data_IF_693138591967
#
_entry.id   IF_693138591967
#
_cell.length_a   1.000
_cell.length_b   1.000
_cell.length_c   1.000
_cell.angle_alpha   90.00
_cell.angle_beta   90.00
_cell.angle_gamma   90.00
#
_symmetry.space_group_name_H-M   'P 1'
#
loop_
_entity.id
_entity.type
_entity.pdbx_description
1 polymer ?
#
# COMPACT_ATOMS: atom_id res chain seq x y z
N UNK A 1 5.71 -24.48 -0.76
CA UNK A 1 5.04 -23.83 -0.20
C UNK A 1 3.87 -23.02 -0.84
N UNK A 2 2.72 -22.63 -0.53
CA UNK A 2 1.73 -21.64 -1.40
C UNK A 2 0.54 -21.67 -0.43
N UNK A 3 -0.09 -20.45 -1.22
CA UNK A 3 -1.34 -20.20 -0.50
C UNK A 3 -2.36 -21.39 -0.95
N UNK A 4 -3.26 -21.74 -0.14
CA UNK A 4 -4.38 -23.12 -0.22
C UNK A 4 -5.81 -21.87 -0.38
N UNK A 5 -5.70 -20.39 0.78
CA UNK A 5 -6.85 -19.71 0.43
C UNK A 5 -6.45 -18.59 0.61
N UNK A 6 -7.36 -17.28 0.26
CA UNK A 6 -6.93 -15.77 0.47
C UNK A 6 -8.34 -15.32 0.52
N UNK A 7 -8.58 -14.85 1.17
CA UNK A 7 -10.00 -13.89 1.11
C UNK A 7 -9.84 -12.44 1.81
N UNK A 8 -10.66 -11.43 2.04
CA UNK A 8 -10.68 -9.89 2.48
C UNK A 8 -11.03 -10.60 4.06
N UNK A 9 -10.97 -9.59 4.53
CA UNK A 9 -11.46 -9.69 5.87
C UNK A 9 -11.32 -8.09 6.48
N UNK A 10 -12.02 -7.98 7.50
CA UNK A 10 -12.19 -6.42 8.32
C UNK A 10 -10.78 -6.47 9.22
N UNK A 11 -10.32 -5.14 8.62
CA UNK A 11 -8.74 -4.92 9.02
C UNK A 11 -7.93 -5.69 7.93
N UNK A 12 -7.64 -7.00 6.75
CA UNK A 12 -6.96 -7.46 6.71
C UNK A 12 -7.05 -8.41 5.84
N UNK A 13 -6.46 -9.59 5.98
CA UNK A 13 -7.02 -11.13 5.03
C UNK A 13 -7.28 -12.09 6.08
N UNK A 14 -7.96 -12.85 5.52
CA UNK A 14 -7.81 -14.52 6.08
C UNK A 14 -7.15 -15.19 5.15
N UNK A 15 -5.78 -16.40 5.26
CA UNK A 15 -5.14 -17.25 4.73
C UNK A 15 -5.08 -18.00 5.17
N UNK A 16 -5.25 -18.82 4.59
CA UNK A 16 -4.22 -20.30 4.54
C UNK A 16 -3.20 -20.78 3.76
N UNK A 17 -2.21 -21.57 4.36
CA UNK A 17 -1.15 -22.07 3.78
C UNK A 17 -0.44 -22.91 3.57
N UNK A 18 0.20 -24.01 3.10
CA UNK A 18 0.59 -25.12 2.42
C UNK A 18 1.94 -24.67 3.03
N UNK A 19 2.62 -25.12 4.33
CA UNK A 19 4.21 -24.36 4.11
C UNK A 19 4.78 -25.45 3.43
N UNK A 20 6.35 -25.84 3.90
CA UNK A 20 7.33 -26.71 3.67
C UNK A 20 6.97 -28.19 4.49
N UNK A 21 6.92 -27.99 5.66
CA UNK A 21 6.36 -28.90 6.83
C UNK A 21 5.09 -29.16 7.28
N UNK A 22 4.10 -27.94 7.31
CA UNK A 22 2.21 -27.95 7.86
C UNK A 22 1.81 -26.88 7.16
N UNK A 23 0.27 -27.39 7.61
CA UNK A 23 -0.47 -27.04 7.34
C UNK A 23 -0.76 -26.12 8.20
N UNK A 24 -1.40 -24.61 7.59
CA UNK A 24 -1.88 -23.48 8.49
C UNK A 24 -2.89 -23.27 8.18
N UNK A 25 -4.29 -22.80 8.71
CA UNK A 25 -5.57 -22.28 7.88
C UNK A 25 -6.36 -21.77 8.87
N UNK A 26 -6.76 -20.46 8.08
CA UNK A 26 -7.59 -19.63 9.09
C UNK A 26 -6.72 -18.60 9.82
N UNK A 27 -5.63 -19.21 9.26
CA UNK A 27 -4.73 -17.33 9.44
C UNK A 27 -5.16 -15.74 9.39
N UNK A 28 -5.04 -14.92 10.43
CA UNK A 28 -5.89 -13.11 10.33
C UNK A 28 -4.81 -12.73 10.54
N UNK A 29 -4.23 -12.08 8.57
CA UNK A 29 -3.09 -11.30 8.50
C UNK A 29 -4.03 -10.17 8.28
N UNK A 30 -3.34 -9.09 8.80
CA UNK A 30 -3.64 -7.75 9.64
C UNK A 30 -3.07 -6.60 8.34
N UNK A 31 -2.81 -7.57 7.68
CA UNK A 31 -1.94 -6.56 5.95
C UNK A 31 -3.16 -6.81 4.55
N UNK A 32 -3.03 -5.87 4.37
CA UNK A 32 -3.98 -5.24 2.55
C UNK A 32 -3.12 -5.95 1.84
N UNK A 33 -3.12 -6.63 0.48
CA UNK A 33 -2.97 -6.71 -1.11
C UNK A 33 -2.59 -8.63 -0.80
N UNK A 34 -2.74 -8.69 -2.13
CA UNK A 34 -2.32 -10.58 -2.49
C UNK A 34 -0.76 -10.65 -2.05
N UNK A 35 0.11 -9.68 -2.15
CA UNK A 35 1.57 -10.10 -2.14
C UNK A 35 2.05 -9.82 -0.82
N UNK A 36 1.20 -9.46 0.73
CA UNK A 36 1.28 -9.57 1.41
C UNK A 36 1.09 -11.07 2.22
N UNK A 37 0.17 -11.69 1.29
CA UNK A 37 -0.20 -13.06 1.88
C UNK A 37 0.65 -14.02 1.44
N UNK A 38 1.26 -13.76 0.28
CA UNK A 38 2.31 -14.70 -0.51
C UNK A 38 3.90 -14.21 0.65
N UNK A 39 4.09 -13.17 0.99
CA UNK A 39 5.07 -12.70 1.96
C UNK A 39 4.78 -13.70 3.22
N UNK A 40 3.77 -14.00 3.65
CA UNK A 40 3.19 -14.62 4.95
C UNK A 40 3.42 -15.92 4.46
N UNK A 41 3.08 -16.37 3.81
CA UNK A 41 3.36 -17.66 3.16
C UNK A 41 5.15 -18.50 3.29
N UNK A 42 5.83 -17.01 2.66
CA UNK A 42 7.34 -17.19 2.27
C UNK A 42 7.85 -17.15 3.82
N UNK A 43 7.10 -16.55 4.88
CA UNK A 43 8.29 -16.46 6.24
C UNK A 43 7.59 -17.65 6.83
N UNK A 44 6.40 -18.13 6.93
CA UNK A 44 6.07 -19.04 7.51
C UNK A 44 7.31 -20.53 6.89
N UNK A 45 7.10 -20.54 5.85
CA UNK A 45 8.25 -21.75 4.94
C UNK A 45 10.19 -21.47 5.20
N UNK A 46 10.21 -20.06 5.63
CA UNK A 46 11.36 -19.82 6.13
C UNK A 46 11.53 -19.92 7.48
N UNK A 47 11.23 -20.26 8.40
CA UNK A 47 10.73 -20.12 9.99
C UNK A 47 10.82 -21.99 9.93
N UNK A 48 10.05 -22.25 9.47
CA UNK A 48 9.83 -24.17 9.36
C UNK A 48 11.51 -24.42 8.48
N UNK A 49 11.53 -24.09 7.42
CA UNK A 49 12.93 -24.28 7.11
C UNK A 49 14.47 -24.33 8.20
N UNK A 50 14.66 -22.78 9.01
CA UNK A 50 15.09 -22.78 10.07
C UNK A 50 15.22 -23.38 11.11
N UNK A 51 14.00 -23.51 11.79
CA UNK A 51 13.80 -24.12 13.25
C UNK A 51 13.91 -25.93 12.67
N UNK A 52 13.40 -26.49 11.64
CA UNK A 52 13.09 -27.50 11.53
C UNK A 52 13.90 -28.36 10.52
N UNK A 53 14.85 -27.55 9.72
CA UNK A 53 15.13 -28.05 8.53
C UNK A 53 14.05 -28.39 7.37
N UNK A 54 12.77 -27.80 7.37
CA UNK A 54 11.87 -28.01 6.74
C UNK A 54 11.29 -29.36 7.03
N UNK A 55 11.54 -30.46 8.45
CA UNK A 55 10.72 -31.92 8.94
C UNK A 55 9.59 -31.50 9.48
N UNK A 56 9.74 -30.42 10.11
CA UNK A 56 8.93 -30.12 11.19
C UNK A 56 8.21 -29.28 11.35
N UNK A 57 6.42 -29.36 11.23
CA UNK A 57 5.76 -28.41 11.48
C UNK A 57 5.71 -27.21 12.94
N UNK A 58 5.58 -25.95 12.48
CA UNK A 58 5.37 -24.93 13.49
C UNK A 58 3.60 -25.21 14.35
N UNK A 59 4.15 -24.90 15.43
CA UNK A 59 3.17 -24.91 16.46
C UNK A 59 2.15 -24.14 15.47
N UNK A 60 0.42 -25.08 15.77
CA UNK A 60 -0.71 -23.91 15.01
C UNK A 60 -0.30 -22.48 15.93
N UNK A 61 -0.65 -22.34 16.83
CA UNK A 61 -0.98 -21.36 17.81
C UNK A 61 0.16 -20.40 17.62
N UNK A 62 1.59 -20.33 17.83
CA UNK A 62 2.61 -19.95 17.46
C UNK A 62 2.80 -19.27 16.23
N UNK A 63 2.31 -19.83 14.91
CA UNK A 63 1.90 -19.14 13.58
C UNK A 63 0.47 -18.10 13.56
N UNK A 64 -0.56 -18.33 13.93
CA UNK A 64 -1.45 -18.01 14.18
C UNK A 64 -0.79 -16.11 15.17
N UNK A 65 -0.20 -16.68 16.30
CA UNK A 65 -0.20 -15.27 17.25
C UNK A 65 0.85 -14.47 16.05
N UNK A 66 1.81 -15.28 15.51
CA UNK A 66 2.90 -14.73 14.89
C UNK A 66 2.16 -13.81 13.80
N UNK A 67 1.48 -14.59 13.29
CA UNK A 67 1.07 -13.36 11.35
C UNK A 67 -0.20 -12.59 12.32
N UNK A 68 -0.76 -12.68 13.26
CA UNK A 68 -1.84 -11.69 13.54
C UNK A 68 -1.33 -10.29 14.31
N UNK A 69 -0.11 -10.70 14.62
CA UNK A 69 0.71 -9.90 15.33
C UNK A 69 1.85 -9.15 14.48
N UNK A 70 1.75 -9.44 12.92
CA UNK A 70 2.61 -9.11 11.69
C UNK A 70 2.26 -7.43 11.51
N UNK A 71 3.05 -6.42 11.31
CA UNK A 71 3.30 -5.46 10.97
C UNK A 71 4.28 -4.83 9.87
N UNK A 72 3.37 -4.09 8.77
CA UNK A 72 4.25 -3.81 7.90
C UNK A 72 4.00 -1.92 7.46
N UNK A 73 4.42 -0.80 8.29
CA UNK A 73 4.25 0.36 8.07
C UNK A 73 4.61 0.64 7.18
N UNK A 74 4.22 1.71 6.76
CA UNK A 74 3.96 2.26 5.15
C UNK A 74 3.61 1.17 4.03
N UNK A 75 2.76 0.25 4.10
CA UNK A 75 2.38 -0.85 2.98
C UNK A 75 0.83 -0.64 3.39
N UNK A 76 0.54 -0.13 2.47
CA UNK A 76 -0.90 -0.13 2.92
C UNK A 76 -1.49 -0.12 4.01
N UNK A 77 -0.97 0.67 4.45
CA UNK A 77 -1.32 1.17 6.54
C UNK A 77 -2.06 2.58 6.18
N UNK A 78 -3.46 1.72 6.98
CA UNK A 78 -4.37 2.49 7.36
C UNK A 78 -3.97 3.85 8.73
N UNK A 79 -3.83 5.22 8.60
CA UNK A 79 -3.38 5.62 9.53
C UNK A 79 -4.97 6.68 10.14
N UNK A 80 -5.71 6.86 9.68
CA UNK A 80 -6.90 7.85 9.76
C UNK A 80 -7.78 6.61 9.16
N UNK A 81 -9.32 6.85 9.68
CA UNK A 81 -10.72 6.30 9.19
C UNK A 81 -11.98 7.32 8.79
N UNK A 82 -11.89 8.67 8.91
CA UNK A 82 -12.52 9.67 8.73
C UNK A 82 -11.94 10.83 7.54
N UNK A 83 -11.58 11.06 6.89
CA UNK A 83 -11.87 9.98 5.51
C UNK A 83 -10.58 8.81 5.93
N UNK A 84 -10.82 7.69 5.22
CA UNK A 84 -9.84 6.49 5.54
C UNK A 84 -8.29 6.95 4.85
N UNK A 85 -7.10 7.10 5.58
CA UNK A 85 -6.24 7.46 5.11
C UNK A 85 -5.40 6.51 4.90
N UNK A 86 -4.43 6.38 3.94
CA UNK A 86 -3.44 5.00 3.45
C UNK A 86 -2.73 5.73 2.38
N UNK A 87 -1.46 4.93 4.22
CA UNK A 87 0.15 4.97 3.77
C UNK A 87 0.93 4.28 3.04
N UNK A 88 1.13 4.14 2.09
CA UNK A 88 1.89 3.33 1.06
C UNK A 88 3.69 4.05 0.21
N UNK A 89 4.42 3.13 0.55
CA UNK A 89 5.83 3.21 -0.34
C UNK A 89 6.23 2.99 -1.42
N UNK A 90 5.37 3.04 -2.43
CA UNK A 90 5.08 2.69 -3.75
C UNK A 90 6.21 3.86 -4.14
N UNK A 91 7.11 3.93 -4.65
CA UNK A 91 7.84 4.29 -5.38
C UNK A 91 9.07 4.31 -7.18
N UNK A 92 8.15 3.40 -7.41
CA UNK A 92 8.00 3.07 -8.59
C UNK A 92 6.90 2.22 -9.45
N UNK A 93 6.99 2.59 -10.71
CA UNK A 93 6.14 1.76 -11.32
C UNK A 93 5.16 0.21 -11.25
N UNK A 94 6.02 -0.21 -10.89
CA UNK A 94 5.87 -1.76 -10.53
C UNK A 94 4.78 -1.82 -9.45
N UNK A 95 5.75 -1.44 -8.64
CA UNK A 95 4.71 -0.76 -7.03
C UNK A 95 3.56 0.04 -6.82
N UNK A 96 3.47 0.78 -7.63
CA UNK A 96 2.14 1.71 -8.07
C UNK A 96 1.52 0.27 -8.77
N UNK A 97 1.61 -0.40 -9.62
CA UNK A 97 0.51 -0.95 -10.03
C UNK A 97 -0.24 -2.37 -9.28
N UNK A 98 0.71 -2.30 -8.23
CA UNK A 98 0.88 -3.16 -7.17
C UNK A 98 -0.22 -2.99 -5.96
N UNK A 99 0.06 -1.38 -5.64
CA UNK A 99 -0.59 -0.62 -5.15
C UNK A 99 -1.86 -0.52 -5.14
N UNK A 100 -2.29 -0.12 -6.56
CA UNK A 100 -3.85 -0.14 -7.21
C UNK A 100 -4.42 -1.35 -7.24
N UNK A 101 -4.16 -2.42 -7.68
CA UNK A 101 -4.68 -3.91 -7.36
C UNK A 101 -4.70 -3.89 -6.06
N UNK A 102 -4.29 -3.62 -5.15
CA UNK A 102 -4.48 -3.97 -3.35
C UNK A 102 -5.96 -2.96 -3.34
N UNK A 103 -5.76 -1.48 -3.43
CA UNK A 103 -6.41 -0.68 -3.34
C UNK A 103 -8.15 -1.03 -3.66
N UNK A 104 -7.90 -1.19 -5.12
CA UNK A 104 -9.20 -2.13 -6.01
C UNK A 104 -9.74 -2.94 -5.67
N UNK A 105 -8.64 -4.63 -4.97
CA UNK A 105 -9.65 -5.43 -4.21
C UNK A 105 -9.40 -5.21 -2.60
N UNK A 106 -9.67 -4.33 -1.69
CA UNK A 106 -9.29 -4.31 -0.33
C UNK A 106 -10.18 -3.28 0.11
N UNK A 107 -10.59 -2.48 -1.12
CA UNK A 107 -11.44 -0.71 -0.17
C UNK A 107 -12.34 -0.33 -1.98
N UNK A 108 -13.45 0.21 -0.88
CA UNK A 108 -14.52 0.54 -2.14
C UNK A 108 -14.61 2.59 -1.47
N UNK A 109 -14.38 3.20 -2.12
CA UNK A 109 -14.44 4.82 -1.67
C UNK A 109 -15.21 5.12 -2.57
N UNK A 110 -15.77 6.24 -2.39
CA UNK A 110 -16.65 7.04 -3.27
C UNK A 110 -15.89 8.37 -3.99
N UNK A 111 -14.62 8.93 -3.75
CA UNK A 111 -13.56 9.22 -4.22
C UNK A 111 -12.76 8.56 -3.77
N UNK A 112 -11.36 9.05 -4.28
CA UNK A 112 -9.93 8.65 -3.98
C UNK A 112 -8.46 9.64 -4.56
N UNK A 113 -8.47 10.13 -3.34
CA UNK A 113 -7.35 11.53 -3.74
C UNK A 113 -5.93 10.91 -3.27
N UNK A 114 -4.93 11.21 -4.11
CA UNK A 114 -3.50 10.79 -4.35
C UNK A 114 -2.80 12.08 -3.83
N UNK A 115 -2.27 12.03 -2.32
CA UNK A 115 -1.04 12.77 -2.16
C UNK A 115 0.33 12.22 -2.36
N UNK A 116 0.39 12.85 -3.20
CA UNK A 116 2.04 12.30 -4.07
C UNK A 116 3.37 13.50 -3.94
N UNK A 117 4.05 12.70 -3.67
CA UNK A 117 5.25 13.20 -3.69
C UNK A 117 6.63 12.25 -4.71
N UNK A 118 7.88 12.38 -4.89
CA UNK A 118 8.48 11.87 -6.03
C UNK A 118 9.79 12.25 -5.75
N UNK A 119 11.02 11.60 -5.68
CA UNK A 119 12.46 11.72 -5.97
C UNK A 119 12.49 12.09 -7.04
N UNK A 120 13.76 12.63 -7.64
CA UNK A 120 14.25 12.80 -8.59
C UNK A 120 14.35 11.96 -9.73
N UNK A 121 15.44 10.95 -8.84
CA UNK A 121 15.54 9.35 -9.33
C UNK A 121 14.88 8.50 -9.79
N UNK A 122 13.53 8.46 -9.51
CA UNK A 122 12.55 7.89 -9.47
C UNK A 122 11.85 7.98 -11.32
N UNK A 123 11.02 7.09 -11.74
CA UNK A 123 10.52 7.15 -13.04
C UNK A 123 8.64 7.72 -12.46
N UNK A 124 8.69 9.04 -12.51
CA UNK A 124 7.75 9.57 -12.06
C UNK A 124 6.38 9.30 -13.29
N UNK A 125 6.82 9.50 -14.31
CA UNK A 125 6.01 9.45 -15.39
C UNK A 125 5.05 8.19 -15.27
N UNK A 126 5.94 7.04 -15.25
CA UNK A 126 5.43 5.51 -15.11
C UNK A 126 4.67 5.49 -13.63
N UNK A 127 4.92 6.21 -12.77
CA UNK A 127 4.20 6.35 -11.25
C UNK A 127 2.83 6.78 -11.46
N UNK A 128 2.83 7.51 -12.24
CA UNK A 128 1.36 8.79 -12.37
C UNK A 128 0.60 7.93 -13.40
N UNK A 129 0.99 7.72 -14.43
CA UNK A 129 0.45 6.45 -15.29
C UNK A 129 -0.17 5.21 -14.43
N UNK A 130 0.60 4.77 -13.67
CA UNK A 130 -0.46 3.19 -13.24
C UNK A 130 -1.18 3.97 -11.92
N UNK A 131 -1.00 4.82 -11.27
CA UNK A 131 -1.97 5.64 -10.07
C UNK A 131 -3.58 6.30 -11.19
N UNK A 132 -3.35 6.54 -11.95
CA UNK A 132 -3.95 7.64 -13.05
C UNK A 132 -5.63 6.84 -13.08
N UNK A 133 -4.92 5.61 -13.11
CA UNK A 133 -6.70 5.18 -13.11
C UNK A 133 -7.72 4.60 -11.93
N UNK A 134 -6.96 4.95 -10.98
CA UNK A 134 -7.99 4.66 -9.69
C UNK A 134 -7.77 5.76 -8.98
N UNK A 135 -7.14 6.87 -9.10
CA UNK A 135 -7.22 8.50 -8.51
C UNK A 135 -8.33 8.82 -8.99
N UNK A 136 -9.23 9.81 -8.64
CA UNK A 136 -9.65 11.09 -8.37
C UNK A 136 -9.44 12.50 -8.90
N UNK A 137 -8.27 12.57 -8.05
CA UNK A 137 -7.32 13.94 -8.59
C UNK A 137 -6.16 13.96 -7.29
N UNK A 138 -5.08 14.07 -7.62
CA UNK A 138 -3.83 14.44 -7.29
C UNK A 138 -3.78 15.67 -6.42
N UNK A 139 -2.74 15.49 -5.28
CA UNK A 139 -2.35 16.79 -4.59
C UNK A 139 -0.84 16.64 -4.58
N UNK A 140 -0.36 17.46 -5.53
CA UNK A 140 0.99 16.96 -5.58
C UNK A 140 1.94 17.82 -4.71
N UNK A 141 2.95 17.70 -3.80
CA UNK A 141 3.72 18.13 -3.08
C UNK A 141 5.12 17.11 -3.33
N UNK A 142 6.33 18.06 -2.13
CA UNK A 142 7.42 17.27 -2.10
C UNK A 142 7.74 17.08 -0.60
N UNK A 143 8.99 16.07 -0.43
CA UNK A 143 9.37 16.22 0.93
C UNK A 143 10.41 17.30 1.37
N UNK A 144 10.48 17.11 2.07
CA UNK A 144 12.23 18.38 2.60
C UNK A 144 13.46 17.75 2.36
N UNK A 145 13.54 16.65 1.44
CA UNK A 145 14.56 15.84 1.50
C UNK A 145 15.14 16.82 -0.20
N UNK A 146 16.18 17.32 -0.22
CA UNK A 146 16.71 17.91 -1.37
C UNK A 146 16.96 16.89 -2.64
N UNK A 147 16.39 15.94 -2.48
CA UNK A 147 16.11 15.13 -4.07
C UNK A 147 15.07 15.38 -4.62
N UNK A 148 13.88 15.85 -3.84
CA UNK A 148 12.28 15.80 -4.46
C UNK A 148 12.38 16.54 -5.38
N UNK A 149 11.24 16.02 -6.50
CA UNK A 149 11.08 16.60 -7.30
C UNK A 149 10.46 17.90 -6.83
N UNK A 150 10.08 19.30 -7.49
CA UNK A 150 9.62 20.11 -7.02
C UNK A 150 8.47 20.16 -7.36
N UNK A 151 7.59 20.98 -6.40
CA UNK A 151 6.07 20.89 -6.68
C UNK A 151 5.57 21.30 -7.88
N UNK A 152 6.11 22.46 -8.97
CA UNK A 152 5.76 23.10 -9.82
C UNK A 152 6.41 21.62 -11.01
N UNK A 153 7.19 20.58 -11.18
CA UNK A 153 7.67 20.04 -11.96
C UNK A 153 7.21 18.75 -12.24
N UNK A 154 6.67 18.37 -10.87
CA UNK A 154 5.81 17.36 -10.69
C UNK A 154 4.26 17.70 -11.09
N UNK A 155 3.71 18.88 -10.82
CA UNK A 155 1.98 19.03 -10.84
C UNK A 155 2.55 18.99 -12.60
N UNK A 156 3.32 19.85 -13.09
CA UNK A 156 3.20 19.07 -14.46
C UNK A 156 3.21 18.22 -15.48
N UNK A 157 4.28 17.39 -14.86
CA UNK A 157 4.11 15.71 -15.26
C UNK A 157 2.85 15.29 -15.22
N UNK A 158 2.04 15.67 -13.86
CA UNK A 158 0.70 14.85 -13.45
C UNK A 158 -0.67 15.26 -14.35
N UNK A 159 -0.14 16.86 -14.57
CA UNK A 159 -1.22 17.04 -15.40
C UNK A 159 -1.41 17.12 -16.85
N UNK A 160 -0.54 16.62 -17.35
CA UNK A 160 0.25 15.92 -18.45
C UNK A 160 -0.62 14.75 -19.24
N UNK A 161 -0.38 13.78 -17.88
CA UNK A 161 -1.06 12.65 -17.85
C UNK A 161 -2.73 12.52 -17.29
N UNK A 162 -3.13 13.05 -16.36
CA UNK A 162 -4.01 13.28 -15.34
C UNK A 162 -4.99 13.98 -16.26
N UNK A 163 -4.30 15.27 -16.79
CA UNK A 163 -5.41 16.61 -17.08
C UNK A 163 -5.42 17.91 -15.85
N UNK A 164 -4.97 18.80 -16.09
CA UNK A 164 -4.99 19.60 -14.80
C UNK A 164 -5.73 19.98 -14.33
N UNK A 165 -7.46 19.81 -14.62
CA UNK A 165 -8.78 19.63 -13.75
C UNK A 165 -8.03 19.27 -12.39
N UNK A 166 -7.93 17.96 -12.66
CA UNK A 166 -7.53 17.04 -11.23
C UNK A 166 -6.26 17.01 -10.30
N UNK A 167 -5.65 18.12 -10.64
CA UNK A 167 -4.65 18.66 -10.13
C UNK A 167 -3.92 19.57 -9.22
N UNK A 168 -4.13 19.71 -7.37
CA UNK A 168 -3.78 20.34 -7.01
C UNK A 168 -2.48 20.65 -6.42
N UNK A 169 -1.76 21.51 -5.85
CA UNK A 169 -0.29 21.51 -5.60
C UNK A 169 -0.30 22.66 -3.77
N UNK A 170 0.58 21.84 -3.20
CA UNK A 170 1.00 22.56 -1.89
C UNK A 170 2.14 22.20 -1.30
N UNK A 171 2.92 22.62 -0.79
CA UNK A 171 3.99 23.26 -0.67
C UNK A 171 4.91 22.22 0.11
N UNK A 172 4.27 21.60 1.28
CA UNK A 172 4.31 20.50 2.15
C UNK A 172 3.37 19.44 2.11
N UNK A 173 3.89 18.52 3.06
CA UNK A 173 3.14 17.30 3.14
C UNK A 173 1.66 17.44 4.09
N UNK A 174 1.73 18.07 4.94
CA UNK A 174 0.69 18.56 5.44
C UNK A 174 -0.29 19.26 5.73
N UNK A 175 -0.07 20.37 4.55
CA UNK A 175 -1.26 21.17 4.00
C UNK A 175 -2.05 20.32 2.71
N UNK A 176 -0.63 19.41 1.75
CA UNK A 176 -1.20 18.11 0.78
C UNK A 176 -2.39 17.29 1.80
N UNK A 177 -1.97 17.04 2.93
CA UNK A 177 -2.82 15.95 3.31
C UNK A 177 -4.15 16.52 3.88
N UNK A 178 -3.90 17.87 4.24
CA UNK A 178 -5.24 18.52 5.06
C UNK A 178 -6.50 19.15 2.83
N UNK A 179 -5.69 19.45 2.28
CA UNK A 179 -6.28 19.27 1.23
C UNK A 179 -7.11 18.39 0.36
N UNK A 180 -6.21 16.98 0.28
CA UNK A 180 -6.65 15.68 0.07
C UNK A 180 -8.01 15.49 1.12
N UNK A 181 -8.21 15.43 2.47
CA UNK A 181 -8.89 14.93 3.35
C UNK A 181 -10.21 16.36 3.17
N UNK A 182 -9.82 17.31 2.82
CA UNK A 182 -11.03 18.41 2.52
C UNK A 182 -11.74 17.77 1.10
N UNK A 183 -10.94 17.19 -0.27
CA UNK A 183 -11.53 17.05 -1.52
C UNK A 183 -12.21 15.55 -1.22
N UNK A 184 -11.52 14.41 -0.66
CA UNK A 184 -12.29 13.35 -0.23
C UNK A 184 -13.66 12.90 0.35
N UNK A 185 -13.69 13.99 1.14
CA UNK A 185 -14.88 14.11 1.95
C UNK A 185 -14.58 12.66 3.02
N UNK A 186 -15.70 12.78 3.87
CA UNK A 186 -15.81 11.77 5.03
C UNK A 186 -16.00 10.25 4.55
N UNK A 187 -16.97 10.07 3.40
CA UNK A 187 -16.72 8.54 2.85
C UNK A 187 -15.70 8.57 1.63
N UNK A 188 -14.70 9.43 1.75
CA UNK A 188 -13.80 9.05 0.67
C UNK A 188 -12.89 8.34 1.25
N UNK A 189 -11.27 7.78 0.47
CA UNK A 189 -9.85 7.86 0.69
C UNK A 189 -8.75 8.55 0.42
N UNK A 190 -8.05 8.74 1.31
CA UNK A 190 -7.02 9.64 1.04
C UNK A 190 -5.50 8.96 0.76
N UNK A 191 -5.12 8.57 -0.07
CA UNK A 191 -3.84 7.62 -0.30
C UNK A 191 -2.55 8.88 -0.36
N UNK A 192 -1.48 8.48 0.56
CA UNK A 192 -0.18 9.26 0.80
C UNK A 192 0.73 8.03 -0.34
N UNK A 193 1.40 8.75 -1.24
CA UNK A 193 2.75 7.49 -1.31
C UNK A 193 3.60 8.45 -2.58
N UNK A 194 3.95 7.71 -3.41
CA UNK A 194 5.49 7.98 -3.54
C UNK A 194 7.00 8.22 -3.08
N UNK A 195 7.71 8.63 -2.81
CA UNK A 195 9.10 9.22 -2.22
C UNK A 195 8.73 9.73 -0.25
N UNK A 196 8.42 8.17 0.33
CA UNK A 196 8.48 8.84 1.51
C UNK A 196 10.24 8.63 1.97
N UNK A 197 10.31 10.06 2.11
CA UNK A 197 12.17 10.17 2.86
C UNK A 197 11.64 11.67 3.66
#
# INVERSE_FOLDING_TARGET
>A
FYLTNTESAVGGQMISVSGIAGEYRNLGLPLFGDYQADNAALAIAAVESFLGNGDIPLGAEVVEDGILLSSSPGRLQIIDHHPTVILDAAHNPHSAEALCRAIMGSFSFSRLICVLGILHEKDDIGIVEALDPVVDNFVVTQSQSDRAISVSDLADTVSAIAGPDRVDSRGDVDSALERAKELSGVEGGVLVTGSIT
#
